data_IF_483988216647
#
_entry.id   IF_483988216647
#
_cell.length_a   1.000
_cell.length_b   1.000
_cell.length_c   1.000
_cell.angle_alpha   90.00
_cell.angle_beta   90.00
_cell.angle_gamma   90.00
#
_symmetry.space_group_name_H-M   'P 1'
#
loop_
_entity.id
_entity.type
_entity.pdbx_description
1 polymer ?
#
# COMPACT_ATOMS: atom_id res chain seq x y z
N UNK A 1 2.30 16.93 25.01
CA UNK A 1 0.68 17.27 24.31
C UNK A 1 -0.23 16.44 24.72
N UNK A 2 -2.09 16.76 24.80
CA UNK A 2 -2.89 15.84 24.21
C UNK A 2 -3.42 16.03 23.33
N UNK A 3 -3.83 14.86 22.83
CA UNK A 3 -4.53 14.92 20.98
C UNK A 3 -5.96 16.02 21.40
N UNK A 4 -6.24 16.37 20.73
CA UNK A 4 -7.34 17.32 20.52
C UNK A 4 -8.96 16.57 19.61
N UNK A 5 -9.57 17.38 20.57
CA UNK A 5 -10.98 16.26 19.47
C UNK A 5 -11.60 16.14 18.12
N UNK A 6 -10.65 17.08 17.05
CA UNK A 6 -10.69 17.25 15.97
C UNK A 6 -9.61 17.31 15.60
N UNK A 7 -8.86 16.09 14.55
CA UNK A 7 -7.47 16.61 14.38
C UNK A 7 -7.50 15.66 12.87
N UNK A 8 -7.11 16.34 11.83
CA UNK A 8 -7.67 15.62 10.54
C UNK A 8 -5.95 16.24 9.95
N UNK A 9 -4.54 14.89 8.89
CA UNK A 9 -4.24 15.22 7.92
C UNK A 9 -4.54 14.56 6.80
N UNK A 10 -4.53 15.51 5.50
CA UNK A 10 -5.04 14.75 3.82
C UNK A 10 -3.49 13.90 3.69
N UNK A 11 -3.87 13.01 2.99
CA UNK A 11 -2.80 11.88 2.89
C UNK A 11 -1.67 12.48 1.60
N UNK A 12 -0.37 12.61 1.97
CA UNK A 12 0.75 13.29 1.41
C UNK A 12 0.65 12.65 -0.10
N UNK A 13 0.54 11.11 -0.32
CA UNK A 13 0.15 10.37 -1.22
C UNK A 13 -0.84 9.68 -2.09
N UNK A 14 -1.35 10.62 -2.96
CA UNK A 14 -2.36 10.09 -4.12
C UNK A 14 -2.40 9.46 -5.02
N UNK A 15 -2.47 8.01 -4.98
CA UNK A 15 -2.10 7.10 -6.04
C UNK A 15 -4.03 6.99 -6.76
N UNK A 16 -3.44 7.21 -8.46
CA UNK A 16 -4.33 5.91 -9.18
C UNK A 16 -4.91 4.88 -9.25
N UNK A 17 -6.19 4.25 -9.42
CA UNK A 17 -5.92 2.55 -9.88
C UNK A 17 -4.62 2.51 -10.74
N UNK A 18 -4.10 0.80 -10.51
CA UNK A 18 -3.73 0.75 -11.48
C UNK A 18 -3.96 -0.33 -11.97
N UNK A 19 -4.19 -0.26 -13.97
CA UNK A 19 -5.05 -1.11 -14.58
C UNK A 19 -3.90 -1.82 -15.44
N UNK A 20 -4.52 -3.15 -15.79
CA UNK A 20 -3.60 -4.06 -16.57
C UNK A 20 -4.16 -3.93 -18.25
N UNK A 21 -3.26 -3.70 -18.56
CA UNK A 21 -3.44 -4.25 -20.12
C UNK A 21 -2.65 -4.81 -21.09
N UNK A 22 -2.55 -5.31 -22.52
CA UNK A 22 -2.06 -5.54 -23.25
C UNK A 22 -1.69 -4.54 -24.35
N UNK A 23 -0.50 -4.45 -25.14
CA UNK A 23 -0.40 -3.41 -26.73
C UNK A 23 -0.03 -4.17 -27.65
N UNK A 24 -1.04 -3.83 -29.00
CA UNK A 24 -0.54 -4.25 -29.85
C UNK A 24 0.76 -3.79 -30.36
N UNK A 25 0.97 -4.56 -31.48
CA UNK A 25 2.32 -3.95 -32.77
C UNK A 25 2.17 -2.33 -32.86
N UNK A 26 1.05 -1.85 -33.10
CA UNK A 26 0.46 -0.77 -33.43
C UNK A 26 0.64 0.69 -31.91
N UNK A 27 1.26 -0.12 -30.63
CA UNK A 27 0.45 0.79 -29.86
C UNK A 27 -0.88 0.95 -29.06
N UNK A 28 -1.71 -0.21 -29.97
CA UNK A 28 -3.29 -0.21 -29.20
C UNK A 28 -3.49 -0.77 -28.22
N UNK A 29 -4.25 0.12 -26.88
CA UNK A 29 -4.70 -0.98 -25.57
C UNK A 29 -5.54 -1.84 -25.69
N UNK A 30 -4.87 -2.95 -25.47
CA UNK A 30 -6.14 -4.04 -25.26
C UNK A 30 -6.13 -4.65 -23.96
N UNK A 31 -7.65 -4.32 -23.57
CA UNK A 31 -8.13 -5.43 -22.17
C UNK A 31 -7.68 -6.26 -21.81
N UNK A 32 -7.03 -6.80 -20.41
CA UNK A 32 -7.02 -8.27 -20.15
C UNK A 32 -8.51 -8.33 -19.47
N UNK A 33 -8.74 -10.02 -20.01
CA UNK A 33 -10.27 -10.29 -19.86
C UNK A 33 -10.15 -10.97 -18.67
N UNK A 34 -11.68 -10.94 -18.24
CA UNK A 34 -12.50 -11.78 -17.52
C UNK A 34 -13.00 -12.67 -17.87
N UNK A 35 -12.71 -13.50 -16.71
CA UNK A 35 -13.47 -14.94 -17.05
C UNK A 35 -14.26 -15.71 -16.01
N UNK A 36 -15.33 -16.09 -16.30
CA UNK A 36 -16.69 -16.26 -15.80
C UNK A 36 -16.96 -17.98 -15.60
N UNK A 37 -16.57 -18.40 -14.23
CA UNK A 37 -15.91 -19.51 -14.16
C UNK A 37 -16.73 -20.44 -13.15
N UNK A 38 -18.01 -21.35 -13.62
CA UNK A 38 -18.77 -22.35 -12.38
C UNK A 38 -17.17 -23.56 -12.06
N UNK A 39 -17.19 -23.84 -10.98
CA UNK A 39 -16.14 -24.79 -10.31
C UNK A 39 -16.96 -25.39 -9.24
N UNK A 40 -16.44 -26.70 -9.24
CA UNK A 40 -16.96 -27.51 -8.23
C UNK A 40 -15.43 -27.65 -7.37
N UNK A 41 -15.60 -27.39 -6.05
CA UNK A 41 -14.62 -27.39 -4.91
C UNK A 41 -14.94 -28.69 -4.12
N UNK A 42 -13.60 -29.00 -3.65
CA UNK A 42 -14.16 -30.47 -2.76
C UNK A 42 -14.43 -29.61 -1.40
N UNK A 43 -15.50 -29.94 -0.37
CA UNK A 43 -15.40 -29.93 1.11
C UNK A 43 -13.84 -30.08 1.23
N UNK A 44 -13.54 -29.49 2.36
CA UNK A 44 -12.25 -29.32 2.64
C UNK A 44 -11.83 -28.45 4.23
N UNK A 45 -13.04 -27.75 4.41
CA UNK A 45 -12.86 -26.79 5.78
C UNK A 45 -13.14 -27.35 7.00
N UNK A 46 -12.43 -26.51 8.24
CA UNK A 46 -12.30 -27.53 9.40
C UNK A 46 -13.98 -27.94 9.95
N UNK A 47 -14.05 -26.49 10.04
CA UNK A 47 -15.57 -26.65 10.61
C UNK A 47 -16.86 -27.21 9.40
N UNK A 48 -16.72 -28.13 8.39
CA UNK A 48 -17.47 -29.23 7.80
C UNK A 48 -17.74 -30.61 8.28
N UNK A 49 -16.12 -30.60 9.04
CA UNK A 49 -16.56 -32.16 10.12
C UNK A 49 -15.82 -32.08 11.65
N UNK A 50 -15.89 -31.06 11.90
CA UNK A 50 -15.64 -30.57 13.12
C UNK A 50 -16.21 -29.24 13.67
N UNK A 51 -16.60 -29.65 14.94
CA UNK A 51 -16.84 -28.88 16.22
C UNK A 51 -16.44 -28.17 17.03
N UNK A 52 -16.48 -27.02 17.21
CA UNK A 52 -15.54 -25.77 18.19
C UNK A 52 -13.97 -25.97 17.83
N UNK A 53 -13.32 -25.69 19.04
CA UNK A 53 -11.80 -25.74 18.96
C UNK A 53 -11.34 -26.99 19.74
N UNK A 54 -11.98 -28.24 20.26
CA UNK A 54 -11.54 -29.01 20.54
C UNK A 54 -11.70 -29.93 20.11
N UNK A 55 -11.72 -30.02 18.75
CA UNK A 55 -11.56 -31.10 17.72
C UNK A 55 -12.82 -32.08 17.73
N UNK A 56 -14.01 -32.04 17.93
CA UNK A 56 -14.82 -32.93 18.07
C UNK A 56 -15.61 -32.87 16.80
N UNK A 57 -15.52 -34.47 16.45
CA UNK A 57 -16.41 -34.67 14.93
C UNK A 57 -17.89 -34.42 14.80
N UNK A 58 -18.50 -33.75 14.21
CA UNK A 58 -19.72 -33.45 13.67
C UNK A 58 -19.99 -35.32 13.18
N UNK A 59 -21.61 -35.30 13.66
CA UNK A 59 -22.28 -36.43 12.84
C UNK A 59 -22.55 -36.27 11.73
N UNK A 60 -21.68 -36.08 10.55
CA UNK A 60 -22.02 -35.77 8.98
C UNK A 60 -22.16 -37.30 8.26
N UNK A 61 -22.86 -37.44 7.74
CA UNK A 61 -22.93 -39.30 6.63
C UNK A 61 -21.63 -38.92 5.74
N UNK A 62 -20.77 -39.97 5.60
CA UNK A 62 -19.83 -39.94 4.67
C UNK A 62 -20.01 -39.04 3.14
N UNK A 63 -21.50 -39.61 2.72
CA UNK A 63 -21.55 -38.56 1.27
C UNK A 63 -21.84 -37.22 1.60
N UNK A 64 -22.15 -36.83 2.49
CA UNK A 64 -22.15 -35.29 2.76
C UNK A 64 -20.96 -34.48 2.62
N UNK A 65 -19.69 -34.95 3.00
CA UNK A 65 -18.06 -34.78 2.78
C UNK A 65 -18.02 -34.47 1.35
N UNK A 66 -18.12 -35.78 0.75
CA UNK A 66 -18.12 -35.95 -0.97
C UNK A 66 -19.33 -34.99 -1.62
N UNK A 67 -20.01 -34.71 -0.85
CA UNK A 67 -20.91 -33.49 -2.07
C UNK A 67 -19.42 -32.04 -2.67
N UNK A 68 -19.97 -32.09 -3.82
CA UNK A 68 -19.14 -30.88 -4.10
C UNK A 68 -19.61 -29.41 -3.77
N UNK A 69 -19.27 -28.53 -3.68
CA UNK A 69 -19.31 -26.90 -3.38
C UNK A 69 -19.52 -26.18 -4.12
N UNK A 70 -20.09 -25.81 -5.38
CA UNK A 70 -19.99 -25.28 -6.53
C UNK A 70 -19.95 -23.45 -6.42
N UNK A 71 -18.82 -23.20 -7.41
CA UNK A 71 -18.53 -22.02 -6.93
C UNK A 71 -18.55 -21.13 -8.21
N UNK A 72 -19.10 -19.88 -8.24
CA UNK A 72 -19.24 -19.10 -9.43
C UNK A 72 -18.18 -17.89 -9.17
N UNK A 73 -16.90 -17.52 -9.78
CA UNK A 73 -16.50 -16.96 -9.73
C UNK A 73 -15.77 -15.92 -10.51
N UNK A 74 -14.85 -15.19 -10.63
CA UNK A 74 -14.48 -14.31 -11.34
C UNK A 74 -12.18 -14.67 -11.83
N UNK A 75 -11.94 -15.21 -12.56
CA UNK A 75 -11.01 -15.36 -12.93
C UNK A 75 -10.21 -14.51 -14.18
N UNK A 76 -8.49 -14.39 -14.19
CA UNK A 76 -8.30 -13.31 -14.89
C UNK A 76 -6.78 -14.08 -15.58
N UNK A 77 -6.75 -14.53 -16.85
CA UNK A 77 -5.17 -15.06 -17.43
C UNK A 77 -5.18 -14.46 -18.85
N UNK A 78 -3.50 -14.16 -18.73
CA UNK A 78 -3.18 -14.13 -19.78
C UNK A 78 -3.51 -14.79 -21.23
N UNK A 79 -3.64 -14.57 -22.24
CA UNK A 79 -4.22 -14.84 -23.47
C UNK A 79 -3.28 -15.16 -24.03
N UNK A 80 -3.40 -16.98 -25.15
CA UNK A 80 -2.07 -17.57 -26.09
C UNK A 80 -1.85 -16.12 -26.90
N UNK A 81 -0.98 -16.09 -27.18
CA UNK A 81 0.21 -15.10 -27.71
C UNK A 81 -0.13 -13.64 -27.19
N UNK A 82 -0.14 -13.69 -26.04
CA UNK A 82 0.41 -12.09 -25.30
C UNK A 82 1.37 -12.61 -24.41
N UNK A 83 2.46 -11.79 -24.75
CA UNK A 83 3.99 -12.13 -24.35
C UNK A 83 4.39 -11.28 -23.18
N UNK A 84 3.84 -9.77 -23.20
CA UNK A 84 4.30 -8.94 -22.73
C UNK A 84 2.58 -8.36 -22.17
N UNK A 85 2.24 -7.77 -21.08
CA UNK A 85 1.22 -6.96 -20.54
C UNK A 85 1.63 -5.75 -19.54
N UNK A 86 0.93 -5.43 -19.26
CA UNK A 86 1.86 -3.71 -18.23
C UNK A 86 0.69 -3.36 -16.87
N UNK A 87 1.03 -2.79 -16.26
CA UNK A 87 0.24 -2.71 -15.24
C UNK A 87 0.45 -0.49 -14.68
N UNK A 88 -0.30 -0.10 -15.34
CA UNK A 88 0.23 1.37 -14.90
C UNK A 88 -0.82 2.05 -14.07
N UNK A 89 -0.08 3.31 -13.27
CA UNK A 89 -1.15 4.12 -12.45
C UNK A 89 -0.63 5.64 -12.38
N UNK A 90 -0.80 6.52 -12.11
CA UNK A 90 -0.71 8.08 -11.78
C UNK A 90 -0.30 7.78 -9.98
N UNK A 91 0.52 8.69 -9.68
CA UNK A 91 0.50 8.92 -8.30
C UNK A 91 1.06 11.00 -7.92
N UNK A 92 0.02 11.22 -7.00
CA UNK A 92 0.53 12.70 -6.97
C UNK A 92 1.10 13.00 -5.60
N UNK A 93 1.96 13.37 -5.40
CA UNK A 93 2.82 13.56 -4.18
C UNK A 93 2.19 15.07 -3.33
N UNK A 94 2.72 15.49 -2.38
CA UNK A 94 1.83 16.91 -1.92
C UNK A 94 2.57 17.21 -0.64
N UNK A 95 3.02 17.83 0.20
CA UNK A 95 3.66 17.84 1.56
C UNK A 95 2.51 18.05 2.25
N UNK A 96 1.58 17.93 2.23
CA UNK A 96 0.45 17.43 3.81
C UNK A 96 0.44 17.04 4.88
N UNK A 97 1.75 16.79 5.30
CA UNK A 97 2.21 16.28 6.69
C UNK A 97 2.81 17.24 7.44
N UNK A 98 2.88 18.56 6.47
CA UNK A 98 3.80 19.67 7.22
C UNK A 98 3.04 20.27 8.29
N UNK A 99 1.43 20.18 8.08
CA UNK A 99 0.32 21.10 9.10
C UNK A 99 -1.00 20.33 8.71
N UNK A 100 -1.68 20.20 10.29
CA UNK A 100 -3.00 19.41 10.14
C UNK A 100 -3.69 20.21 9.13
N UNK A 101 -4.34 19.48 8.85
CA UNK A 101 -5.98 20.08 7.78
C UNK A 101 -6.46 20.86 8.46
N UNK A 102 -7.21 19.43 9.31
CA UNK A 102 -8.21 20.19 10.51
C UNK A 102 -7.31 19.77 11.76
N UNK A 103 -7.73 21.16 12.88
CA UNK A 103 -7.59 21.00 14.04
C UNK A 103 -7.61 21.93 14.71
N UNK A 104 -9.15 21.42 15.78
CA UNK A 104 -9.74 22.83 17.01
C UNK A 104 -8.63 23.31 17.86
N UNK A 105 -7.65 22.67 17.78
CA UNK A 105 -6.62 23.39 19.04
C UNK A 105 -5.38 23.77 18.86
N UNK A 106 -4.97 25.34 18.62
CA UNK A 106 -3.82 26.06 18.03
C UNK A 106 -2.82 25.81 18.82
N UNK A 107 -2.36 25.44 19.96
CA UNK A 107 -1.07 24.70 20.49
C UNK A 107 -0.90 23.68 19.75
N UNK A 108 -1.80 22.51 19.77
CA UNK A 108 -1.58 21.39 18.69
C UNK A 108 -1.14 21.68 17.49
N UNK A 109 -1.90 22.43 16.90
CA UNK A 109 -1.25 22.63 15.94
C UNK A 109 0.02 22.73 15.66
N UNK A 110 0.49 24.24 16.37
CA UNK A 110 1.83 24.95 16.87
C UNK A 110 2.95 23.86 16.76
N UNK A 111 2.30 23.29 18.04
CA UNK A 111 3.42 21.76 18.46
C UNK A 111 3.87 20.73 16.97
N UNK A 112 2.74 20.50 16.21
CA UNK A 112 2.82 19.42 15.01
C UNK A 112 3.14 19.84 14.16
N UNK A 113 3.07 21.16 13.55
CA UNK A 113 3.84 21.99 12.53
C UNK A 113 5.06 22.12 13.09
N UNK A 114 5.71 22.51 14.17
CA UNK A 114 6.80 22.71 14.69
C UNK A 114 7.43 21.09 14.43
N UNK A 115 7.43 20.14 14.93
CA UNK A 115 7.42 18.41 15.03
C UNK A 115 8.19 18.79 12.59
N UNK A 116 7.08 18.95 12.11
CA UNK A 116 7.60 18.60 11.18
C UNK A 116 8.39 19.39 10.35
N UNK A 117 8.81 20.95 10.86
CA UNK A 117 9.59 21.81 10.51
C UNK A 117 10.87 21.17 10.52
N UNK A 118 11.31 21.04 12.07
CA UNK A 118 12.12 20.36 12.34
C UNK A 118 12.76 19.02 11.99
N UNK A 119 11.53 18.45 11.56
CA UNK A 119 12.27 16.85 10.90
C UNK A 119 12.55 17.47 9.41
N UNK A 120 11.93 18.34 9.01
CA UNK A 120 12.47 18.64 7.55
C UNK A 120 13.62 19.47 7.82
N UNK A 121 14.01 20.44 8.48
CA UNK A 121 15.25 20.88 8.59
C UNK A 121 16.27 20.26 8.74
N UNK A 122 15.95 19.22 9.28
CA UNK A 122 17.08 17.41 9.72
C UNK A 122 17.51 16.66 8.64
N UNK A 123 16.68 16.87 7.33
CA UNK A 123 16.64 16.22 6.69
C UNK A 123 15.84 14.41 6.83
N UNK A 124 14.83 14.46 7.27
CA UNK A 124 14.15 13.54 7.62
C UNK A 124 13.12 12.93 7.12
N UNK A 125 12.48 14.04 5.90
CA UNK A 125 11.60 13.39 4.62
C UNK A 125 12.54 12.74 3.73
N UNK A 126 13.78 13.23 3.66
CA UNK A 126 15.07 12.04 2.72
C UNK A 126 14.31 10.38 3.16
N UNK A 127 14.53 9.89 4.57
CA UNK A 127 14.26 8.86 4.92
C UNK A 127 12.95 8.45 4.54
N UNK A 128 11.94 8.93 4.81
CA UNK A 128 10.77 8.45 3.84
C UNK A 128 10.15 8.23 2.41
N UNK A 129 11.04 9.19 1.60
CA UNK A 129 11.26 9.24 0.44
C UNK A 129 12.20 8.30 -0.12
N UNK A 130 13.24 7.47 0.18
CA UNK A 130 13.79 6.48 0.02
C UNK A 130 13.17 5.17 0.43
N UNK A 131 12.39 5.03 1.39
CA UNK A 131 11.44 4.20 1.09
C UNK A 131 9.99 4.00 0.30
N UNK A 132 9.57 5.39 -0.20
CA UNK A 132 8.52 5.15 -0.76
C UNK A 132 9.39 5.00 -2.47
N UNK A 133 10.60 5.80 -2.39
CA UNK A 133 10.71 5.28 -3.60
C UNK A 133 11.35 3.99 -4.40
N UNK A 134 11.58 3.26 -2.90
CA UNK A 134 12.14 1.61 -3.10
C UNK A 134 10.97 0.79 -3.06
N UNK A 135 9.74 1.30 -2.48
CA UNK A 135 8.80 0.45 -3.09
C UNK A 135 7.85 0.61 -4.50
N UNK A 136 8.02 1.80 -5.25
CA UNK A 136 7.72 2.23 -6.68
C UNK A 136 9.21 0.96 -7.13
N UNK A 137 10.39 1.27 -7.04
CA UNK A 137 10.97 0.59 -7.88
C UNK A 137 11.47 -1.07 -7.84
N UNK A 138 10.70 -1.62 -6.96
CA UNK A 138 10.82 -2.59 -5.80
C UNK A 138 9.47 -3.60 -6.78
N UNK A 139 8.45 -2.61 -7.67
CA UNK A 139 7.02 -3.39 -7.82
C UNK A 139 6.47 -3.80 -7.25
N UNK A 140 6.30 -3.18 -5.81
CA UNK A 140 6.03 -3.82 -4.42
C UNK A 140 4.22 -3.73 -4.32
N UNK A 141 4.03 -2.57 -5.27
CA UNK A 141 2.41 -2.18 -5.66
C UNK A 141 1.85 -2.99 -7.10
N UNK A 142 2.15 -3.95 -7.40
CA UNK A 142 1.95 -5.00 -8.24
C UNK A 142 1.30 -6.38 -7.54
N UNK A 143 1.70 -6.53 -5.92
CA UNK A 143 1.54 -7.42 -5.13
C UNK A 143 1.67 -8.74 -5.46
N UNK A 144 0.33 -9.62 -5.73
CA UNK A 144 0.74 -11.10 -6.26
C UNK A 144 1.24 -11.43 -8.03
N UNK A 145 0.88 -10.06 -8.47
CA UNK A 145 1.69 -9.69 -9.74
C UNK A 145 3.03 -9.92 -10.03
N UNK A 146 4.16 -10.68 -8.75
CA UNK A 146 5.03 -10.28 -8.99
C UNK A 146 6.29 -11.42 -8.96
N UNK A 147 5.46 -12.73 -9.28
CA UNK A 147 5.78 -13.57 -10.00
C UNK A 147 5.79 -13.96 -11.40
N UNK A 148 6.19 -13.00 -11.77
CA UNK A 148 5.82 -13.32 -14.08
C UNK A 148 7.43 -13.60 -14.23
N UNK A 149 8.23 -13.62 -15.54
CA UNK A 149 9.29 -14.17 -15.78
C UNK A 149 10.42 -12.92 -16.13
N UNK A 150 9.53 -11.79 -16.25
CA UNK A 150 10.21 -10.55 -16.02
C UNK A 150 9.36 -8.74 -15.35
N UNK A 151 9.83 -8.02 -14.60
CA UNK A 151 9.18 -6.82 -14.65
C UNK A 151 10.37 -5.91 -14.62
N UNK A 152 9.87 -5.17 -16.23
CA UNK A 152 10.17 -3.97 -16.05
C UNK A 152 9.48 -2.36 -15.34
N UNK A 153 9.72 -1.53 -14.73
CA UNK A 153 9.51 -0.80 -14.17
C UNK A 153 10.13 0.68 -14.97
N UNK A 154 9.06 1.59 -15.37
CA UNK A 154 9.21 2.83 -15.88
C UNK A 154 8.74 3.76 -14.65
N UNK A 155 9.30 4.77 -14.49
CA UNK A 155 8.76 5.72 -13.53
C UNK A 155 9.35 7.00 -14.51
N UNK A 156 7.91 8.29 -14.70
CA UNK A 156 8.26 9.34 -15.70
C UNK A 156 7.60 10.59 -14.79
N UNK A 157 8.58 11.44 -14.11
CA UNK A 157 7.99 12.87 -13.34
C UNK A 157 7.66 13.81 -14.00
N UNK A 158 6.88 14.92 -13.32
CA UNK A 158 6.40 16.16 -13.87
C UNK A 158 7.64 17.02 -14.71
N UNK A 159 8.94 16.92 -13.68
CA UNK A 159 9.87 17.48 -14.08
C UNK A 159 10.55 16.75 -15.85
N UNK A 160 9.86 15.54 -16.14
CA UNK A 160 10.04 14.80 -17.51
C UNK A 160 11.32 14.00 -17.13
N UNK A 161 11.72 13.83 -16.12
CA UNK A 161 12.88 12.34 -15.74
C UNK A 161 11.66 11.08 -16.26
N UNK A 162 13.14 10.14 -16.62
CA UNK A 162 12.48 8.76 -16.87
C UNK A 162 13.48 7.90 -16.37
N UNK A 163 13.19 7.27 -14.88
CA UNK A 163 13.34 6.29 -14.25
C UNK A 163 13.25 5.00 -14.52
N UNK A 164 14.35 3.72 -14.83
CA UNK A 164 14.26 2.51 -15.81
C UNK A 164 14.99 1.47 -14.97
N UNK A 165 14.06 0.34 -14.13
CA UNK A 165 14.60 -0.73 -13.65
C UNK A 165 14.18 -1.60 -14.60
N UNK A 166 15.17 -1.96 -15.24
CA UNK A 166 15.40 -3.34 -16.06
C UNK A 166 14.51 -4.63 -15.59
N UNK A 167 14.77 -5.11 -14.40
CA UNK A 167 14.38 -6.43 -13.82
C UNK A 167 14.11 -6.29 -12.25
N UNK A 168 12.88 -5.87 -12.03
CA UNK A 168 12.53 -5.27 -10.32
C UNK A 168 12.43 -7.17 -9.88
N UNK A 169 12.51 -8.08 -10.41
CA UNK A 169 12.90 -9.17 -9.87
C UNK A 169 14.16 -9.56 -8.89
N UNK A 170 15.50 -9.04 -9.26
CA UNK A 170 16.21 -9.17 -9.03
C UNK A 170 17.13 -7.68 -7.75
N UNK A 171 16.03 -6.98 -7.29
CA UNK A 171 15.79 -6.19 -6.74
C UNK A 171 15.44 -7.50 -5.35
N UNK A 172 15.62 -6.43 -3.78
CA UNK A 172 15.17 -6.78 -2.69
C UNK A 172 15.17 -5.57 -1.81
N UNK A 173 14.30 -5.61 -0.64
CA UNK A 173 13.84 -4.51 0.35
C UNK A 173 15.51 -4.78 0.97
N UNK A 174 16.06 -5.33 1.54
CA UNK A 174 17.36 -5.46 2.35
C UNK A 174 18.76 -5.95 1.49
N UNK A 175 18.58 -5.91 -0.18
CA UNK A 175 19.78 -6.54 -0.57
C UNK A 175 20.37 -5.25 -1.09
N UNK A 176 21.32 -5.50 -1.81
CA UNK A 176 22.26 -4.61 -2.34
C UNK A 176 21.82 -4.30 -3.86
N UNK A 177 21.66 -3.10 -4.17
CA UNK A 177 20.89 -2.76 -6.01
C UNK A 177 22.47 -2.56 -6.56
N UNK A 178 22.13 -3.09 -8.18
CA UNK A 178 23.54 -2.65 -9.02
C UNK A 178 23.52 -0.93 -8.85
N UNK A 179 24.54 -0.40 -9.05
CA UNK A 179 24.91 0.90 -9.84
C UNK A 179 23.66 1.72 -10.55
N UNK A 180 23.03 1.05 -10.87
CA UNK A 180 21.95 2.04 -12.12
C UNK A 180 20.71 2.09 -11.22
N UNK A 181 20.47 0.99 -10.91
CA UNK A 181 19.42 0.12 -10.05
C UNK A 181 19.77 1.70 -8.69
N UNK A 182 21.03 1.35 -8.38
CA UNK A 182 21.04 2.82 -6.84
C UNK A 182 21.07 3.73 -7.47
N UNK A 183 21.67 4.43 -8.70
CA UNK A 183 21.33 5.52 -8.79
C UNK A 183 19.66 6.40 -9.73
N UNK A 184 19.14 5.50 -10.19
CA UNK A 184 17.41 5.65 -9.99
C UNK A 184 17.36 5.79 -8.50
N UNK A 185 17.13 4.87 -7.71
CA UNK A 185 16.78 4.91 -6.36
C UNK A 185 16.97 6.50 -6.00
N UNK A 186 18.63 6.75 -6.26
CA UNK A 186 18.59 8.13 -5.59
C UNK A 186 18.17 9.27 -6.02
N UNK A 187 18.28 9.53 -7.51
CA UNK A 187 17.16 10.31 -7.62
C UNK A 187 15.40 10.45 -7.74
N UNK A 188 15.59 9.29 -7.34
CA UNK A 188 13.79 9.51 -7.10
C UNK A 188 13.43 9.52 -5.76
N UNK A 189 14.34 9.19 -4.92
CA UNK A 189 14.68 9.86 -3.53
C UNK A 189 14.44 11.28 -3.49
N UNK A 190 15.39 11.76 -4.22
CA UNK A 190 15.79 13.05 -4.23
C UNK A 190 13.97 13.84 -4.44
N UNK A 191 13.13 13.40 -5.57
CA UNK A 191 12.38 14.26 -6.12
C UNK A 191 11.13 13.96 -5.05
N UNK A 192 11.02 12.65 -4.25
CA UNK A 192 10.28 12.72 -3.21
C UNK A 192 10.91 13.69 -2.06
N UNK A 193 11.71 13.38 -1.61
CA UNK A 193 12.15 14.58 -0.47
C UNK A 193 11.66 15.79 -0.95
N UNK A 194 12.29 16.33 -2.11
CA UNK A 194 11.23 17.45 -2.27
C UNK A 194 9.96 17.58 -2.23
N UNK A 195 9.24 16.71 -2.72
CA UNK A 195 7.51 16.55 -3.08
C UNK A 195 6.99 16.71 -1.86
N UNK A 196 7.65 16.12 -0.97
CA UNK A 196 6.94 15.70 0.54
C UNK A 196 6.62 17.16 1.41
N UNK A 197 7.97 17.50 0.89
CA UNK A 197 8.44 19.01 1.89
C UNK A 197 8.16 20.37 1.29
N UNK A 198 7.87 20.90 0.43
CA UNK A 198 7.42 21.95 -0.78
C UNK A 198 6.39 21.89 -1.06
N UNK A 199 5.59 22.76 0.16
CA UNK A 199 4.07 22.96 -0.32
C UNK A 199 3.52 23.48 -1.39
N UNK A 200 4.87 24.43 -2.61
CA UNK A 200 3.86 25.14 -3.25
C UNK A 200 4.04 24.45 -4.73
N UNK A 201 4.65 23.53 -4.60
CA UNK A 201 5.11 22.55 -6.48
C UNK A 201 3.96 21.30 -5.90
N UNK A 202 3.47 21.35 -7.82
CA UNK A 202 2.53 20.25 -7.61
C UNK A 202 3.30 18.85 -8.66
N UNK A 203 3.86 17.72 -7.69
CA UNK A 203 4.87 16.65 -8.13
C UNK A 203 3.35 15.61 -8.66
N UNK A 204 4.39 15.00 -9.80
CA UNK A 204 3.02 14.13 -10.89
C UNK A 204 4.50 12.90 -10.44
N UNK A 205 4.04 11.67 -10.81
CA UNK A 205 4.30 10.56 -11.02
C UNK A 205 3.45 9.69 -12.23
N UNK A 206 4.62 8.83 -13.33
CA UNK A 206 3.19 7.81 -13.78
C UNK A 206 4.16 6.77 -14.17
N UNK A 207 3.83 5.67 -13.24
CA UNK A 207 4.25 4.79 -13.10
C UNK A 207 3.50 3.66 -14.24
N UNK A 208 4.88 2.67 -14.53
CA UNK A 208 4.51 1.41 -15.59
C UNK A 208 5.14 0.51 -15.49
N UNK A 209 4.86 -1.06 -15.16
CA UNK A 209 5.40 -1.76 -15.39
C UNK A 209 4.92 -2.91 -16.27
N UNK A 210 6.04 -3.28 -17.22
CA UNK A 210 6.20 -4.18 -18.34
C UNK A 210 6.60 -5.70 -17.50
N UNK A 211 5.34 -6.56 -17.85
CA UNK A 211 5.45 -7.59 -17.23
C UNK A 211 5.72 -8.47 -18.29
N UNK A 212 6.53 -9.38 -18.22
CA UNK A 212 6.69 -10.80 -19.51
C UNK A 212 5.91 -11.77 -18.74
N UNK A 213 5.29 -12.22 -19.62
CA UNK A 213 4.39 -13.49 -18.55
C UNK A 213 4.46 -14.78 -19.59
N UNK A 214 3.87 -15.38 -19.07
CA UNK A 214 3.50 -17.27 -19.83
C UNK A 214 1.94 -17.07 -19.90
N UNK A 215 2.06 -17.35 -21.46
CA UNK A 215 0.35 -18.09 -22.11
C UNK A 215 -0.38 -18.73 -20.48
N UNK A 216 -1.83 -18.35 -20.24
CA UNK A 216 -1.98 -18.90 -19.15
C UNK A 216 -1.45 -18.60 -17.97
N UNK A 217 -0.75 -17.59 -17.42
CA UNK A 217 -0.27 -17.04 -16.58
C UNK A 217 -1.77 -16.28 -15.76
N UNK A 218 -1.93 -16.47 -14.79
CA UNK A 218 -3.03 -15.81 -13.60
C UNK A 218 -3.03 -14.41 -13.48
N UNK A 219 -3.77 -13.45 -13.56
CA UNK A 219 -3.58 -12.20 -13.49
C UNK A 219 -4.54 -11.95 -11.95
N UNK A 220 -3.81 -11.21 -11.18
CA UNK A 220 -4.68 -11.18 -9.60
C UNK A 220 -4.79 -9.27 -9.22
N UNK A 221 -5.71 -9.26 -9.87
CA UNK A 221 -6.68 -8.22 -9.91
C UNK A 221 -7.10 -7.40 -8.29
N UNK A 222 -7.67 -6.32 -8.30
CA UNK A 222 -8.43 -6.48 -6.77
C UNK A 222 -9.48 -6.83 -6.65
N UNK A 223 -10.01 -7.38 -5.71
CA UNK A 223 -11.84 -7.91 -5.58
C UNK A 223 -12.16 -7.11 -4.88
N UNK A 224 -13.46 -6.84 -5.54
CA UNK A 224 -14.72 -5.70 -5.05
C UNK A 224 -15.28 -6.82 -3.69
N UNK A 225 -15.76 -5.94 -2.59
CA UNK A 225 -15.79 -6.14 -1.41
C UNK A 225 -17.76 -6.52 -1.75
N UNK A 226 -18.31 -7.53 -1.83
CA UNK A 226 -19.47 -7.64 -2.08
C UNK A 226 -20.36 -8.04 -0.17
N UNK A 227 -21.17 -7.04 -0.16
CA UNK A 227 -21.88 -6.71 1.17
C UNK A 227 -23.24 -7.99 1.36
N UNK A 228 -23.50 -8.44 -0.16
CA UNK A 228 -25.00 -9.80 0.24
C UNK A 228 -23.64 -9.95 -1.60
N UNK A 229 -24.61 -11.80 -1.05
CA UNK A 229 -24.76 -12.55 -2.22
C UNK A 229 -25.34 -12.65 -2.95
N UNK A 230 -25.69 -12.37 -4.72
CA UNK A 230 -26.95 -11.98 -5.08
C UNK A 230 -26.85 -13.42 -6.07
N UNK A 231 -28.35 -14.41 -6.22
CA UNK A 231 -28.28 -14.96 -7.12
C UNK A 231 -27.84 -14.75 -8.62
N UNK A 232 -27.03 -15.58 -9.38
CA UNK A 232 -26.68 -15.84 -10.35
C UNK A 232 -25.84 -14.53 -10.64
N UNK A 233 -24.32 -14.53 -9.74
CA UNK A 233 -23.73 -13.73 -9.98
C UNK A 233 -22.19 -14.34 -9.34
N UNK A 234 -20.82 -14.11 -9.42
CA UNK A 234 -20.08 -14.47 -8.97
C UNK A 234 -19.84 -14.02 -7.59
N UNK A 235 -19.70 -15.05 -6.54
CA UNK A 235 -18.77 -14.39 -5.22
C UNK A 235 -17.37 -14.10 -5.26
N UNK A 236 -16.91 -14.22 -5.94
CA UNK A 236 -16.00 -12.80 -6.23
C UNK A 236 -16.01 -12.71 -7.83
N UNK A 237 -16.01 -11.03 -7.09
CA UNK A 237 -15.54 -10.29 -8.32
C UNK A 237 -14.31 -9.35 -8.48
N UNK A 238 -14.20 -9.03 -9.75
CA UNK A 238 -12.75 -8.24 -9.64
C UNK A 238 -13.13 -6.98 -10.25
N UNK A 239 -12.32 -5.19 -9.17
CA UNK A 239 -12.43 -4.56 -10.10
C UNK A 239 -11.88 -4.47 -11.23
N UNK A 240 -13.02 -3.12 -12.23
CA UNK A 240 -12.87 -3.01 -13.30
C UNK A 240 -12.65 -1.51 -13.55
N UNK A 241 -11.85 -1.47 -15.19
CA UNK A 241 -12.37 -0.22 -15.16
C UNK A 241 -12.66 0.13 -17.24
N UNK A 242 -13.75 1.01 -17.14
CA UNK A 242 -13.76 1.25 -18.94
C UNK A 242 -12.66 1.61 -19.26
N UNK A 243 -11.46 1.43 -20.62
CA UNK A 243 -10.97 1.70 -21.66
C UNK A 243 -11.71 2.94 -22.60
N UNK A 244 -11.25 3.91 -23.57
CA UNK A 244 -11.46 4.89 -24.03
C UNK A 244 -12.16 4.18 -25.18
N UNK A 245 -11.49 2.95 -25.37
CA UNK A 245 -12.49 1.98 -26.47
C UNK A 245 -14.08 1.37 -25.88
N UNK A 246 -14.24 2.16 -24.70
CA UNK A 246 -15.44 1.51 -24.25
C UNK A 246 -15.49 -0.46 -23.36
N UNK A 247 -14.49 -0.95 -23.43
CA UNK A 247 -14.06 -2.22 -23.11
C UNK A 247 -13.54 -1.87 -21.81
N UNK A 248 -14.07 -3.24 -20.81
CA UNK A 248 -13.27 -3.12 -19.53
C UNK A 248 -12.14 -4.08 -19.73
N UNK A 249 -11.31 -3.04 -18.64
CA UNK A 249 -10.16 -4.08 -17.97
C UNK A 249 -10.19 -4.19 -16.65
N UNK A 250 -9.18 -4.77 -15.85
CA UNK A 250 -9.09 -5.07 -14.31
C UNK A 250 -7.86 -4.29 -13.84
N UNK A 251 -8.15 -3.84 -12.90
CA UNK A 251 -7.22 -2.88 -11.79
C UNK A 251 -6.90 -3.36 -10.60
N UNK A 252 -6.00 -2.87 -10.13
CA UNK A 252 -5.70 -2.58 -9.15
C UNK A 252 -6.52 -1.66 -8.39
N UNK A 253 -7.11 -1.20 -6.91
CA UNK A 253 -7.34 -0.30 -6.68
C UNK A 253 -6.65 0.79 -5.86
N UNK A 254 -6.84 1.81 -5.97
CA UNK A 254 -5.75 3.02 -5.85
C UNK A 254 -5.30 2.73 -4.34
N UNK A 255 -6.35 2.32 -3.22
CA UNK A 255 -6.15 2.50 -2.05
C UNK A 255 -5.01 0.71 -1.88
N UNK A 256 -4.96 0.17 -2.58
CA UNK A 256 -4.27 -1.14 -2.16
C UNK A 256 -2.80 -0.35 -2.92
N UNK A 257 -2.84 -0.19 -4.17
CA UNK A 257 -1.07 0.45 -4.57
C UNK A 257 -0.70 1.34 -3.30
N UNK A 258 -1.62 2.21 -3.02
CA UNK A 258 -1.15 3.37 -1.92
C UNK A 258 -0.76 2.40 -0.57
N UNK A 259 -1.57 1.72 -0.11
CA UNK A 259 -1.04 0.41 0.76
C UNK A 259 0.44 -0.06 0.79
N UNK A 260 0.35 -0.34 -0.77
CA UNK A 260 2.00 -1.37 -1.05
C UNK A 260 3.24 0.01 -1.23
N UNK A 261 2.97 0.95 -1.21
CA UNK A 261 4.27 1.75 -0.98
C UNK A 261 3.95 2.46 0.24
N UNK A 262 3.28 2.56 1.39
CA UNK A 262 3.31 2.61 2.17
C UNK A 262 3.96 1.23 3.33
N UNK A 263 4.05 0.00 2.74
CA UNK A 263 5.04 -1.07 3.43
C UNK A 263 6.40 -0.50 3.56
N UNK A 264 6.51 0.82 4.67
CA UNK A 264 8.06 1.14 5.34
C UNK A 264 8.29 0.94 6.56
N UNK A 265 7.48 0.31 7.10
CA UNK A 265 7.80 0.37 8.96
C UNK A 265 8.75 -0.77 8.77
N UNK A 266 9.37 -0.96 9.53
CA UNK A 266 10.46 -1.79 9.59
C UNK A 266 11.05 -1.18 11.18
N UNK A 267 10.69 -0.03 11.88
CA UNK A 267 11.16 0.42 12.65
C UNK A 267 10.09 0.48 14.49
N UNK A 268 9.35 -0.67 14.13
CA UNK A 268 8.79 -1.79 14.98
C UNK A 268 9.25 -2.31 15.79
N UNK A 269 10.65 -3.48 15.71
CA UNK A 269 11.29 -3.56 16.64
C UNK A 269 12.86 -3.51 15.63
N UNK A 270 13.65 -3.77 16.92
CA UNK A 270 15.51 -3.84 16.51
C UNK A 270 15.74 -5.03 15.63
N UNK A 271 14.99 -5.91 15.44
CA UNK A 271 14.75 -7.47 14.97
C UNK A 271 13.75 -7.52 14.28
N UNK A 272 13.37 -6.28 13.51
CA UNK A 272 12.28 -6.16 12.47
C UNK A 272 12.87 -7.06 11.28
N UNK A 273 11.78 -8.36 10.55
CA UNK A 273 11.93 -9.11 10.03
C UNK A 273 11.64 -8.51 8.39
N UNK A 274 11.09 -7.66 8.24
CA UNK A 274 9.65 -6.93 7.24
C UNK A 274 9.35 -5.66 7.31
N UNK A 275 8.99 -4.86 6.32
CA UNK A 275 8.36 -3.56 6.51
C UNK A 275 7.18 -3.97 6.43
N UNK A 276 6.37 -3.38 7.58
CA UNK A 276 5.18 -3.37 7.58
C UNK A 276 4.13 -2.15 6.52
N UNK A 277 2.81 -2.52 6.63
CA UNK A 277 1.98 -0.69 6.28
C UNK A 277 1.89 -0.15 7.79
N UNK A 278 2.60 0.99 7.56
CA UNK A 278 2.33 2.49 8.19
C UNK A 278 0.84 2.49 8.28
N UNK A 279 0.60 1.74 9.93
CA UNK A 279 -0.78 2.49 10.77
C UNK A 279 -0.50 2.58 12.44
N UNK A 280 -1.57 3.21 12.70
CA UNK A 280 -1.45 3.28 13.89
C UNK A 280 -0.88 2.32 15.12
N UNK A 281 -1.22 1.12 15.12
CA UNK A 281 -0.96 -0.06 15.62
C UNK A 281 -0.29 -1.09 15.44
N UNK A 282 0.51 -0.67 13.89
CA UNK A 282 1.90 -2.02 13.35
C UNK A 282 1.46 -3.19 13.45
N UNK A 283 0.24 -3.08 12.38
CA UNK A 283 -0.81 -4.23 11.67
C UNK A 283 0.10 -5.33 10.91
N UNK A 284 0.11 -6.48 11.14
CA UNK A 284 0.71 -7.07 10.76
C UNK A 284 -0.13 -8.26 10.32
N UNK A 285 -0.75 -8.21 9.21
CA UNK A 285 -1.48 -9.22 9.23
C UNK A 285 -1.43 -10.80 8.33
N UNK A 286 0.10 -11.00 8.35
CA UNK A 286 0.37 -12.52 8.11
C UNK A 286 0.64 -13.02 9.39
N UNK A 287 0.99 -12.37 10.70
CA UNK A 287 0.66 -13.01 12.15
C UNK A 287 -0.65 -12.50 13.06
N UNK A 288 -1.21 -11.98 12.30
CA UNK A 288 -2.11 -11.43 12.84
C UNK A 288 -2.11 -11.16 14.00
N UNK A 289 -1.35 -10.03 14.01
CA UNK A 289 -1.03 -9.11 15.54
C UNK A 289 -0.96 -7.44 15.41
N UNK A 290 -0.91 -6.94 16.48
CA UNK A 290 -0.53 -5.56 16.43
C UNK A 290 0.85 -5.46 16.94
N UNK A 291 2.13 -5.18 16.48
CA UNK A 291 3.72 -4.91 16.50
C UNK A 291 3.55 -3.81 17.72
N UNK A 292 2.84 -2.59 16.84
CA UNK A 292 2.64 -1.67 18.10
C UNK A 292 1.62 -1.28 18.82
N UNK A 293 1.02 -2.66 19.83
CA UNK A 293 0.54 -2.67 20.73
C UNK A 293 0.26 -1.57 21.39
N UNK A 294 -0.62 -0.88 21.92
CA UNK A 294 -0.93 0.02 23.35
C UNK A 294 0.13 -0.36 24.63
N UNK A 295 -0.37 -1.45 24.90
CA UNK A 295 0.30 -2.07 25.76
C UNK A 295 2.08 -1.67 25.93
N UNK A 296 3.31 -1.63 24.80
CA UNK A 296 4.12 -1.40 24.36
C UNK A 296 4.78 0.19 24.38
N UNK A 297 3.42 1.00 24.31
CA UNK A 297 3.39 2.43 24.70
C UNK A 297 4.78 3.00 22.95
N UNK A 298 4.44 1.96 21.98
CA UNK A 298 5.41 2.91 21.37
C UNK A 298 4.47 2.74 19.42
N UNK A 299 3.08 2.72 20.36
CA UNK A 299 1.64 3.32 18.72
C UNK A 299 2.05 4.42 18.40
N UNK A 300 1.26 5.00 17.70
CA UNK A 300 1.10 6.52 16.93
C UNK A 300 1.08 6.99 18.54
N UNK A 301 -0.13 6.40 19.02
CA UNK A 301 -0.72 8.03 19.80
C UNK A 301 -0.42 7.88 21.15
N UNK A 302 0.81 6.95 22.01
CA UNK A 302 1.26 7.39 23.04
C UNK A 302 2.90 8.30 22.30
N UNK A 303 3.52 8.07 21.15
CA UNK A 303 4.04 8.32 20.17
C UNK A 303 4.15 10.09 20.64
N UNK A 304 3.01 10.12 19.93
CA UNK A 304 2.62 11.81 19.41
C UNK A 304 2.43 12.44 20.36
N UNK A 305 1.91 12.05 21.45
CA UNK A 305 1.49 13.00 22.55
C UNK A 305 2.93 13.55 23.34
N UNK A 306 4.15 12.57 23.18
CA UNK A 306 5.40 13.29 23.17
C UNK A 306 6.46 14.17 22.35
N UNK A 307 5.22 14.36 21.66
CA UNK A 307 6.01 15.99 20.31
C UNK A 307 7.07 17.11 20.58
N UNK A 308 6.62 17.74 22.02
CA UNK A 308 7.40 18.88 22.60
C UNK A 308 9.02 18.23 22.94
N UNK A 309 8.83 16.66 23.52
CA UNK A 309 10.72 16.26 23.79
C UNK A 309 10.80 15.26 22.88
N UNK A 310 10.26 15.38 21.50
CA UNK A 310 11.19 14.95 20.27
C UNK A 310 11.27 16.23 20.06
N UNK A 311 10.94 17.02 19.39
CA UNK A 311 11.64 18.33 19.31
C UNK A 311 12.83 18.79 19.63
N UNK A 312 12.86 18.55 21.10
CA UNK A 312 13.77 19.50 22.27
C UNK A 312 14.81 18.34 21.73
N UNK A 313 14.93 16.28 21.96
CA UNK A 313 15.65 15.89 21.55
C UNK A 313 16.34 15.57 20.35
N UNK A 314 15.67 16.22 19.07
CA UNK A 314 16.23 16.70 17.58
C UNK A 314 17.17 17.93 17.46
N UNK A 315 16.59 18.90 18.33
CA UNK A 315 17.25 19.91 18.29
C UNK A 315 18.99 20.03 18.70
N UNK A 316 18.45 19.33 20.38
CA UNK A 316 19.87 19.12 20.52
C UNK A 316 21.08 17.77 20.32
N UNK A 317 20.17 17.12 19.90
CA UNK A 317 21.45 15.76 19.49
C UNK A 317 21.58 15.70 17.78
N UNK A 318 20.70 16.57 16.85
CA UNK A 318 20.80 16.65 15.70
C UNK A 318 20.54 15.40 14.85
N UNK A 319 20.02 14.60 15.56
CA UNK A 319 19.74 13.04 14.85
C UNK A 319 17.91 13.25 15.04
N UNK A 320 17.14 12.35 14.24
CA UNK A 320 16.11 11.91 14.18
C UNK A 320 15.90 10.61 14.85
N UNK A 321 15.08 10.47 15.93
CA UNK A 321 14.90 9.13 16.58
C UNK A 321 14.04 8.43 15.32
N UNK A 322 13.88 6.58 15.20
CA UNK A 322 12.97 5.79 14.21
C UNK A 322 11.73 6.12 14.85
N UNK A 323 11.25 6.48 15.78
CA UNK A 323 9.77 6.53 16.77
C UNK A 323 9.41 8.02 15.79
N UNK A 324 10.28 9.17 15.54
CA UNK A 324 9.81 9.98 14.98
C UNK A 324 9.66 9.75 12.93
N UNK A 325 10.57 9.07 12.51
CA UNK A 325 10.31 8.35 11.24
C UNK A 325 8.78 7.74 11.14
N UNK A 326 8.23 7.04 12.44
CA UNK A 326 7.57 6.26 12.69
C UNK A 326 5.88 7.76 12.17
N UNK A 327 6.17 8.21 13.19
CA UNK A 327 4.81 9.22 13.28
C UNK A 327 4.46 9.71 12.21
N UNK A 328 6.26 10.76 11.59
CA UNK A 328 5.85 11.20 10.53
C UNK A 328 5.19 10.37 9.23
N UNK A 329 5.58 9.17 9.20
CA UNK A 329 4.79 8.23 8.38
C UNK A 329 3.06 7.88 8.43
N UNK A 330 3.05 8.47 9.22
CA UNK A 330 1.65 8.02 9.80
C UNK A 330 1.02 9.59 9.03
N UNK A 331 1.49 11.12 9.91
CA UNK A 331 1.59 12.06 8.83
C UNK A 331 0.88 12.21 7.27
N UNK A 332 2.14 11.53 6.79
CA UNK A 332 2.10 11.22 5.42
C UNK A 332 1.75 10.73 4.88
N UNK A 333 0.78 9.47 5.76
CA UNK A 333 -0.34 8.31 4.98
C UNK A 333 -1.77 9.25 5.29
N UNK A 334 -1.51 10.71 6.34
CA UNK A 334 -2.88 11.04 6.56
C UNK A 334 -4.11 10.24 7.48
N UNK A 335 -5.00 10.56 7.97
CA UNK A 335 -6.46 10.26 8.38
C UNK A 335 -6.92 11.29 9.50
N UNK A 336 -7.81 10.43 10.61
CA UNK A 336 -8.52 11.32 11.67
C UNK A 336 -7.94 10.34 12.53
N UNK A 337 -6.97 11.93 13.75
CA UNK A 337 -6.83 11.49 14.71
C UNK A 337 -7.67 11.52 15.85
N UNK A 338 -8.73 12.00 16.11
CA UNK A 338 -9.23 12.22 16.90
C UNK A 338 -9.73 12.26 18.02
N UNK A 339 -9.09 12.64 19.35
CA UNK A 339 -9.72 12.34 20.91
C UNK A 339 -11.21 12.10 21.01
N UNK A 340 -11.38 11.15 21.80
CA UNK A 340 -12.84 10.90 22.57
C UNK A 340 -12.73 12.53 23.29
N UNK A 341 -13.99 13.56 23.26
CA UNK A 341 -14.68 14.00 23.73
C UNK A 341 -15.28 13.44 25.19
N UNK A 342 -13.99 14.19 26.56
CA UNK A 342 -14.57 13.45 27.78
C UNK A 342 -16.16 13.32 27.75
N UNK A 343 -17.00 12.13 27.93
CA UNK A 343 -18.16 11.64 28.01
C UNK A 343 -18.65 13.22 29.52
N UNK A 344 -19.79 14.07 28.85
CA UNK A 344 -19.95 14.64 29.83
C UNK A 344 -21.06 13.80 31.20
N UNK A 345 -21.03 13.07 32.52
CA UNK A 345 -21.73 12.58 33.28
C UNK A 345 -22.96 13.10 33.19
N UNK A 346 -24.00 12.25 33.12
CA UNK A 346 -25.45 12.69 32.68
C UNK A 346 -25.37 12.53 34.18
#
# INVERSE_FOLDING_TARGET
MRLCNQLNYLRSLSTGKAYFYSLSSDGTINPIGLDRTRLRAPKGGYSEAYQGNNFSPKNVAPQDLAYANPQFIEECYVRPGVDEIYCAFSLRISANSLTPQICNDDDVRTQLSQLARVYKELGGYSELANRYAKNILLGTWLWRNRGPRNIKIEVRTSDSDLFVIDNALRLSWYGQWDNKSSECLKKLTDYFARALSEPTEYFYLDVKAEITVGWGDEIYPSQKFLDTKEHDMPTKQFATIELESGQQTVALHGQKVGAALQLIDDWWHEEADKPLRVNEYGADREYVIARRHPKFKNDFYHLIQNTEAWVEDMVVSQTIPNEVHFIMSILVKGGLFNGSSPKKDK
#
